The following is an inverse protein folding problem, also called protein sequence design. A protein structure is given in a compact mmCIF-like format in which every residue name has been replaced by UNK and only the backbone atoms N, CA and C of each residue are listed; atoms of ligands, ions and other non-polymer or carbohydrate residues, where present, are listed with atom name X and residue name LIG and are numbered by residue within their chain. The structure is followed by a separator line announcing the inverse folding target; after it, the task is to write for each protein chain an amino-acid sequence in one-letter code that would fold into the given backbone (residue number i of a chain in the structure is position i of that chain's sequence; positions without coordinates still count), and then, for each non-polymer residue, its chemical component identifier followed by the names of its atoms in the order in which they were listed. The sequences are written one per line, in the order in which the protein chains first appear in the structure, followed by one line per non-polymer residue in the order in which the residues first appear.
data_IF_458705196083
#
_entry.id   IF_458705196083
#
_cell.length_a   1.000
_cell.length_b   1.000
_cell.length_c   1.000
_cell.angle_alpha   90.00
_cell.angle_beta   90.00
_cell.angle_gamma   90.00
#
_symmetry.space_group_name_H-M   'P 1'
#
loop_
_entity.id
_entity.type
_entity.pdbx_description
1 polymer ?
#
# COMPACT_ATOMS: atom_id res chain seq x y z
N UNK A 1 6.88 -26.20 16.47
CA UNK A 1 5.94 -27.26 15.95
C UNK A 1 6.53 -28.93 14.86
N UNK A 2 7.55 -28.02 13.48
CA UNK A 2 7.80 -29.42 13.16
C UNK A 2 9.42 -29.37 13.81
N UNK A 3 9.96 -28.97 14.33
CA UNK A 3 11.36 -29.58 15.27
C UNK A 3 10.74 -30.28 16.25
N UNK A 4 9.41 -30.70 17.27
CA UNK A 4 8.85 -30.92 17.86
C UNK A 4 8.69 -32.45 17.37
N UNK A 5 8.02 -32.32 16.47
CA UNK A 5 7.83 -33.91 15.63
C UNK A 5 8.91 -34.58 15.25
N UNK A 6 10.19 -33.93 15.13
CA UNK A 6 11.25 -34.61 15.19
C UNK A 6 12.20 -34.77 15.75
N UNK A 7 11.52 -34.54 17.43
CA UNK A 7 12.33 -34.95 18.46
C UNK A 7 13.10 -33.69 18.66
N UNK A 8 13.39 -32.34 17.80
CA UNK A 8 14.38 -31.66 18.38
C UNK A 8 13.82 -30.69 19.00
N UNK A 9 14.46 -30.02 20.02
CA UNK A 9 14.24 -28.80 21.29
C UNK A 9 14.59 -27.56 20.22
N UNK A 10 13.46 -26.96 20.46
CA UNK A 10 12.82 -25.51 20.01
C UNK A 10 12.52 -24.45 21.10
N UNK A 11 13.26 -23.24 20.49
CA UNK A 11 12.88 -21.78 21.71
C UNK A 11 12.34 -20.71 20.74
N UNK A 12 11.54 -19.94 21.22
CA UNK A 12 10.96 -18.63 20.11
C UNK A 12 10.83 -17.27 21.14
N UNK A 13 11.55 -16.73 20.58
CA UNK A 13 11.09 -15.68 21.22
C UNK A 13 10.57 -14.20 20.39
N UNK A 14 9.73 -13.74 20.11
CA UNK A 14 8.97 -13.02 19.47
C UNK A 14 8.80 -11.71 19.84
N UNK A 15 8.95 -10.58 19.27
CA UNK A 15 9.16 -9.20 19.35
C UNK A 15 8.01 -8.77 18.30
N UNK A 16 6.88 -8.06 19.30
CA UNK A 16 5.91 -7.17 18.24
C UNK A 16 6.24 -5.77 18.46
N UNK A 17 6.48 -4.95 17.41
CA UNK A 17 6.43 -3.49 17.70
C UNK A 17 5.02 -2.96 18.14
N UNK A 18 5.35 -1.35 18.65
CA UNK A 18 4.84 -0.88 19.61
C UNK A 18 3.18 -0.54 18.81
N UNK A 19 2.84 -1.29 17.25
CA UNK A 19 1.67 -1.09 16.62
C UNK A 19 0.89 -2.65 16.71
N UNK A 20 -0.20 -2.32 17.53
CA UNK A 20 -1.15 -3.32 16.91
C UNK A 20 -1.52 -4.21 16.28
N UNK A 21 -1.33 -3.38 14.77
CA UNK A 21 -1.57 -3.51 13.33
C UNK A 21 -0.06 -2.94 12.48
N UNK A 22 0.40 -3.79 11.50
CA UNK A 22 1.38 -3.23 10.91
C UNK A 22 2.77 -2.88 11.62
N UNK A 23 2.96 -3.56 12.71
CA UNK A 23 4.50 -3.17 13.29
C UNK A 23 5.10 -4.28 13.06
N UNK A 24 6.55 -3.96 12.84
CA UNK A 24 7.45 -4.79 12.83
C UNK A 24 7.32 -6.11 13.69
N UNK A 25 7.46 -7.31 12.89
CA UNK A 25 7.38 -8.29 13.86
C UNK A 25 8.93 -9.04 13.86
N UNK A 26 9.52 -9.74 14.97
CA UNK A 26 10.35 -10.18 14.49
C UNK A 26 10.40 -11.45 15.72
N UNK A 27 10.84 -12.79 14.89
CA UNK A 27 11.22 -13.56 15.67
C UNK A 27 12.30 -14.62 15.67
N UNK A 28 13.22 -14.38 17.12
CA UNK A 28 14.25 -15.50 17.08
C UNK A 28 13.92 -16.70 17.63
N UNK A 29 14.31 -17.74 16.47
CA UNK A 29 14.02 -19.27 16.65
C UNK A 29 15.42 -19.83 16.93
N UNK A 30 15.80 -20.75 17.79
CA UNK A 30 16.68 -21.81 18.45
C UNK A 30 16.26 -22.97 17.91
N UNK A 31 17.13 -23.82 17.40
CA UNK A 31 16.80 -25.22 17.21
C UNK A 31 17.87 -25.91 18.17
N UNK A 32 18.01 -26.95 18.51
CA UNK A 32 18.97 -27.79 19.14
C UNK A 32 18.32 -29.26 19.39
N UNK A 33 19.52 -30.03 19.45
CA UNK A 33 19.02 -31.78 19.31
C UNK A 33 18.52 -32.25 20.95
N UNK A 34 18.63 -31.01 21.81
CA UNK A 34 17.99 -31.64 23.44
C UNK A 34 17.68 -30.06 23.88
N UNK A 35 16.88 -30.01 24.75
CA UNK A 35 16.40 -29.07 25.48
C UNK A 35 17.75 -28.27 26.39
N UNK A 36 18.12 -29.05 27.19
CA UNK A 36 19.20 -28.46 28.27
C UNK A 36 20.44 -27.91 27.50
N UNK A 37 20.40 -27.47 25.87
CA UNK A 37 21.76 -27.11 25.15
C UNK A 37 20.67 -25.50 24.50
N UNK A 38 19.92 -25.30 25.09
CA UNK A 38 18.57 -23.97 24.70
C UNK A 38 19.21 -22.91 26.15
N UNK A 39 19.97 -22.75 26.40
CA UNK A 39 20.42 -21.62 27.76
C UNK A 39 19.43 -20.33 27.47
N UNK A 40 19.96 -19.88 26.38
CA UNK A 40 18.97 -18.42 26.06
C UNK A 40 18.40 -18.58 24.86
N UNK A 41 17.36 -17.87 24.77
CA UNK A 41 16.18 -17.58 23.49
C UNK A 41 16.66 -16.48 22.80
N UNK A 42 17.49 -15.95 23.23
CA UNK A 42 17.72 -14.33 22.32
C UNK A 42 18.74 -14.65 21.54
N UNK A 43 18.90 -14.34 20.46
CA UNK A 43 19.89 -14.55 19.27
C UNK A 43 21.09 -13.64 19.45
N UNK A 44 22.11 -13.59 20.00
CA UNK A 44 22.94 -12.71 20.31
C UNK A 44 23.56 -12.16 18.87
N UNK A 45 24.13 -10.55 18.83
CA UNK A 45 24.66 -10.34 17.90
C UNK A 45 25.83 -11.55 16.93
N UNK A 46 25.71 -10.87 15.56
CA UNK A 46 26.58 -11.65 14.57
C UNK A 46 26.22 -13.56 14.97
N UNK A 47 25.13 -13.94 15.59
CA UNK A 47 25.18 -15.48 15.70
C UNK A 47 24.20 -16.05 15.17
N UNK A 48 23.08 -15.62 14.27
CA UNK A 48 22.14 -15.95 12.95
C UNK A 48 22.93 -16.80 12.50
N UNK A 49 22.09 -17.76 11.89
CA UNK A 49 22.41 -18.89 10.84
C UNK A 49 21.33 -18.65 9.23
N UNK A 50 20.15 -17.93 9.97
CA UNK A 50 19.37 -17.54 8.66
C UNK A 50 18.66 -16.59 9.40
N UNK A 51 18.78 -15.61 8.21
CA UNK A 51 17.29 -14.61 8.30
C UNK A 51 16.74 -14.42 7.20
N UNK A 52 15.19 -15.32 7.83
CA UNK A 52 14.14 -15.30 6.80
C UNK A 52 13.50 -13.89 7.03
N UNK A 53 13.62 -12.96 5.95
CA UNK A 53 12.96 -11.61 5.64
C UNK A 53 11.66 -11.71 5.16
N UNK A 54 10.59 -11.91 5.55
CA UNK A 54 9.11 -11.47 5.09
C UNK A 54 8.94 -10.24 4.42
N UNK A 55 9.25 -9.62 4.89
CA UNK A 55 9.45 -7.87 4.81
C UNK A 55 10.61 -7.55 4.50
N UNK A 56 11.21 -6.87 3.44
CA UNK A 56 12.33 -6.17 3.42
C UNK A 56 12.88 -4.82 4.09
N UNK A 57 11.90 -4.37 4.79
CA UNK A 57 12.11 -2.86 6.05
C UNK A 57 12.18 -3.62 7.36
N UNK A 58 11.33 -4.65 7.50
CA UNK A 58 12.16 -5.68 8.81
C UNK A 58 13.57 -6.21 9.05
N UNK A 59 13.67 -6.45 7.43
CA UNK A 59 15.01 -7.67 7.14
C UNK A 59 16.22 -6.91 7.31
N UNK A 60 15.94 -5.38 6.97
CA UNK A 60 17.38 -4.01 6.70
C UNK A 60 17.43 -3.52 7.95
N UNK A 61 16.34 -3.53 9.01
CA UNK A 61 16.36 -2.64 9.89
C UNK A 61 17.53 -3.57 11.15
N UNK A 62 17.90 -2.46 11.94
CA UNK A 62 18.96 -2.26 12.84
C UNK A 62 19.07 -4.23 13.72
N UNK A 63 17.91 -3.84 14.40
CA UNK A 63 17.92 -5.06 15.28
C UNK A 63 18.11 -6.54 14.38
N UNK A 64 17.78 -6.22 13.38
CA UNK A 64 18.05 -7.71 12.17
C UNK A 64 19.48 -7.99 11.71
N UNK A 65 19.76 -6.49 10.90
CA UNK A 65 21.03 -6.66 10.46
C UNK A 65 22.23 -7.16 11.45
N UNK A 66 22.14 -6.46 12.77
CA UNK A 66 23.07 -6.98 14.04
C UNK A 66 23.05 -8.43 14.01
N UNK A 67 22.11 -9.08 13.91
CA UNK A 67 22.59 -10.86 13.84
C UNK A 67 23.01 -11.50 13.23
N UNK A 68 23.38 -10.88 12.07
CA UNK A 68 23.86 -11.61 10.68
C UNK A 68 25.45 -11.17 11.00
N UNK A 69 26.13 -12.31 10.85
CA UNK A 69 27.56 -12.49 10.66
C UNK A 69 28.23 -12.82 9.52
N UNK A 70 29.20 -11.97 8.41
CA UNK A 70 29.02 -11.77 7.13
C UNK A 70 29.93 -13.27 7.18
N UNK A 71 29.58 -14.28 6.03
CA UNK A 71 30.10 -15.27 5.45
C UNK A 71 29.65 -16.71 6.67
N UNK A 72 28.65 -16.53 7.70
CA UNK A 72 27.74 -17.44 8.66
C UNK A 72 26.44 -17.44 7.83
N UNK A 73 26.04 -16.23 8.18
CA UNK A 73 24.43 -16.19 8.25
C UNK A 73 23.70 -16.14 6.60
N UNK A 74 22.99 -17.39 6.10
CA UNK A 74 22.46 -17.06 4.81
C UNK A 74 21.08 -16.36 4.67
N UNK A 75 20.65 -15.24 4.12
CA UNK A 75 19.65 -14.37 4.42
C UNK A 75 18.86 -14.80 2.89
N UNK A 76 17.31 -14.86 3.11
CA UNK A 76 16.02 -15.47 2.21
C UNK A 76 15.33 -14.36 1.97
N UNK A 77 15.32 -13.28 1.76
CA UNK A 77 14.69 -11.68 1.70
C UNK A 77 13.40 -11.65 0.79
N UNK A 78 12.04 -11.56 1.12
CA UNK A 78 11.01 -10.91 0.33
C UNK A 78 11.52 -9.30 -0.62
N UNK A 79 11.82 -8.75 -1.61
CA UNK A 79 11.90 -7.99 -2.44
C UNK A 79 10.44 -6.70 -2.09
N UNK A 80 9.29 -7.56 -1.47
CA UNK A 80 8.03 -6.57 -1.43
C UNK A 80 8.04 -5.64 -0.26
N UNK A 81 7.56 -4.79 -0.62
CA UNK A 81 7.47 -3.30 0.31
C UNK A 81 6.46 -3.03 0.94
N UNK A 82 5.76 -4.27 1.81
CA UNK A 82 4.71 -3.94 2.40
C UNK A 82 4.61 -2.85 3.59
N UNK A 83 3.54 -1.74 3.61
CA UNK A 83 3.41 -0.69 4.27
C UNK A 83 3.32 -0.76 5.61
N UNK A 84 4.96 -0.44 6.31
CA UNK A 84 5.03 -0.75 7.68
C UNK A 84 4.22 0.68 8.29
N UNK A 85 4.13 0.14 10.36
CA UNK A 85 3.80 1.41 10.72
C UNK A 85 4.72 2.33 10.55
N UNK A 86 5.91 2.64 9.95
CA UNK A 86 6.48 3.66 9.78
C UNK A 86 5.82 4.64 8.14
N UNK A 87 4.92 3.75 7.23
CA UNK A 87 4.61 4.49 6.57
C UNK A 87 3.55 5.81 7.13
N UNK A 88 2.50 4.84 8.24
CA UNK A 88 2.16 6.01 8.79
C UNK A 88 2.70 7.06 9.29
N UNK A 89 3.59 7.25 9.69
CA UNK A 89 4.57 8.26 10.46
C UNK A 89 5.14 9.48 9.18
N UNK A 90 5.84 8.38 7.76
CA UNK A 90 6.30 8.84 6.79
C UNK A 90 5.55 8.37 5.64
N UNK A 91 4.65 8.86 5.03
CA UNK A 91 4.47 8.75 3.70
C UNK A 91 4.62 9.01 2.55
N UNK A 92 6.09 9.57 2.50
CA UNK A 92 6.45 9.75 1.60
C UNK A 92 8.25 9.32 1.74
N UNK A 93 8.22 8.53 2.48
CA UNK A 93 9.42 7.18 2.99
C UNK A 93 10.04 6.97 1.18
N UNK A 94 10.69 7.26 0.28
CA UNK A 94 10.65 6.43 -0.64
C UNK A 94 11.56 5.43 -0.29
N UNK A 95 11.54 3.87 -0.62
CA UNK A 95 12.15 3.05 0.17
C UNK A 95 13.24 2.66 -0.76
N UNK A 96 14.20 3.66 -0.59
CA UNK A 96 15.60 3.27 -1.57
C UNK A 96 16.07 2.01 -1.56
N UNK A 97 15.40 1.13 -2.47
CA UNK A 97 15.30 -0.58 -3.04
C UNK A 97 16.56 -0.35 -3.33
N UNK A 98 17.71 0.10 -3.69
CA UNK A 98 19.25 0.05 -3.39
C UNK A 98 19.76 0.37 -2.16
N UNK A 99 19.73 1.44 -1.64
CA UNK A 99 20.20 1.48 -0.08
C UNK A 99 19.94 0.09 0.30
N UNK A 100 18.63 -0.26 0.78
CA UNK A 100 17.99 -1.56 1.52
C UNK A 100 19.12 -2.63 1.02
N UNK A 101 19.04 -2.77 -0.02
CA UNK A 101 20.00 -3.84 -0.49
C UNK A 101 21.03 -3.66 -0.58
N UNK A 102 21.50 -2.21 -0.46
CA UNK A 102 23.34 -2.44 -0.20
C UNK A 102 23.38 -2.52 1.09
N UNK A 103 22.67 -2.24 2.14
CA UNK A 103 22.54 -3.30 3.99
C UNK A 103 22.52 -4.49 3.70
N UNK A 104 21.85 -4.87 3.01
CA UNK A 104 21.70 -6.45 3.12
C UNK A 104 22.77 -6.79 3.05
N UNK A 105 23.47 -6.92 1.27
CA UNK A 105 25.25 -7.13 0.56
C UNK A 105 26.41 -6.59 1.67
N UNK A 106 26.09 -5.61 2.42
CA UNK A 106 27.31 -5.23 3.39
C UNK A 106 27.05 -6.08 4.78
N UNK A 107 25.72 -6.81 5.06
CA UNK A 107 26.00 -7.76 5.87
C UNK A 107 25.85 -9.22 6.26
N UNK A 108 25.54 -9.31 4.67
CA UNK A 108 26.25 -10.86 4.08
C UNK A 108 26.52 -10.93 3.03
N UNK A 109 27.11 -12.46 2.65
CA UNK A 109 27.87 -12.18 1.06
C UNK A 109 26.61 -12.16 -0.01
N UNK A 110 27.65 -12.04 -1.13
CA UNK A 110 26.61 -12.09 -1.98
C UNK A 110 25.49 -13.77 -2.21
N UNK A 111 26.71 -14.01 -2.02
CA UNK A 111 26.74 -16.26 -2.68
C UNK A 111 25.48 -16.54 -1.58
N UNK A 112 25.17 -15.82 -0.36
CA UNK A 112 24.72 -16.30 1.14
C UNK A 112 23.42 -15.46 1.01
N UNK A 113 22.81 -14.88 -0.03
CA UNK A 113 22.00 -13.81 -0.11
C UNK A 113 20.79 -13.58 -0.99
N UNK A 114 19.69 -14.26 -0.87
CA UNK A 114 18.50 -14.59 -2.10
C UNK A 114 17.36 -13.65 -2.06
N UNK A 115 17.10 -12.73 -2.43
CA UNK A 115 16.22 -11.64 -2.70
C UNK A 115 15.24 -11.80 -4.16
N UNK A 116 13.77 -12.24 -4.06
CA UNK A 116 12.94 -12.30 -4.84
C UNK A 116 11.63 -11.55 -4.12
N UNK A 117 11.27 -11.33 -5.05
CA UNK A 117 9.79 -11.04 -5.26
C UNK A 117 8.56 -11.99 -4.81
N UNK A 118 8.74 -12.97 -3.80
CA UNK A 118 7.60 -14.01 -2.97
C UNK A 118 6.49 -13.68 -2.96
N UNK A 119 6.06 -12.52 -2.22
CA UNK A 119 4.85 -11.62 -2.50
C UNK A 119 3.97 -11.77 -3.47
N UNK A 120 4.73 -11.11 -4.79
CA UNK A 120 4.21 -11.29 -6.18
C UNK A 120 3.70 -12.67 -6.82
N UNK A 121 5.01 -13.86 -6.59
CA UNK A 121 4.97 -14.73 -7.28
C UNK A 121 3.85 -15.76 -6.53
N UNK A 122 4.02 -15.56 -4.91
CA UNK A 122 3.08 -16.10 -4.49
C UNK A 122 1.39 -15.68 -4.54
N UNK A 123 1.12 -14.76 -4.64
CA UNK A 123 -0.17 -13.95 -4.94
C UNK A 123 -0.74 -14.46 -6.73
N UNK A 124 0.33 -14.41 -7.24
CA UNK A 124 0.07 -14.78 -8.68
C UNK A 124 -0.07 -16.42 -8.89
N UNK A 125 0.46 -17.18 -8.24
CA UNK A 125 0.39 -18.56 -8.10
C UNK A 125 -0.47 -19.06 -6.93
N UNK A 126 -0.99 -18.48 -6.33
CA UNK A 126 -1.72 -18.81 -5.14
C UNK A 126 -3.35 -18.06 -5.27
N UNK A 127 -3.61 -16.66 -5.64
CA UNK A 127 -4.56 -15.92 -5.46
C UNK A 127 -4.70 -14.67 -3.98
N UNK A 128 -3.46 -15.40 -3.19
CA UNK A 128 -3.43 -14.39 -1.90
C UNK A 128 -1.79 -14.42 -1.42
N UNK A 129 -1.72 -12.71 -1.43
CA UNK A 129 -0.35 -12.77 -0.20
C UNK A 129 0.03 -13.57 0.85
N UNK A 130 -0.87 -13.70 1.54
CA UNK A 130 -1.04 -14.56 2.09
C UNK A 130 -0.35 -16.31 2.49
N UNK A 131 0.03 -16.33 1.19
CA UNK A 131 0.68 -17.69 0.99
C UNK A 131 2.43 -17.18 1.01
N UNK A 132 3.09 -15.79 1.05
CA UNK A 132 3.90 -15.41 1.05
C UNK A 132 5.28 -16.31 2.13
N UNK A 133 4.80 -16.64 3.42
CA UNK A 133 5.22 -16.76 4.46
C UNK A 133 6.06 -18.07 4.30
N UNK A 134 4.65 -19.25 3.79
CA UNK A 134 5.30 -20.71 3.48
C UNK A 134 5.71 -20.69 2.09
N UNK A 135 5.81 -20.02 0.85
CA UNK A 135 6.53 -19.49 -0.24
C UNK A 135 7.77 -19.59 0.26
N UNK A 136 8.29 -18.71 0.74
CA UNK A 136 9.79 -18.08 1.90
C UNK A 136 10.22 -19.17 2.66
N UNK A 137 9.16 -19.93 3.31
CA UNK A 137 9.57 -20.94 4.36
C UNK A 137 10.27 -22.29 3.27
N UNK A 138 9.62 -22.86 2.52
CA UNK A 138 10.57 -23.52 0.95
C UNK A 138 10.95 -22.69 0.62
N UNK A 139 11.47 -21.77 -0.02
CA UNK A 139 12.58 -21.16 -0.76
C UNK A 139 13.70 -21.58 0.02
N UNK A 140 13.75 -21.23 1.72
CA UNK A 140 14.56 -21.30 2.57
C UNK A 140 14.86 -22.61 3.30
N UNK A 141 14.26 -23.64 2.82
CA UNK A 141 14.28 -24.95 3.02
C UNK A 141 14.78 -25.57 2.15
N UNK A 142 14.86 -25.06 0.95
CA UNK A 142 14.97 -26.02 -0.54
C UNK A 142 16.98 -25.23 -1.27
N UNK A 143 17.20 -24.16 -0.29
CA UNK A 143 18.26 -24.03 -0.27
C UNK A 143 19.31 -24.03 1.02
N UNK A 144 18.80 -25.35 1.72
CA UNK A 144 19.32 -26.03 2.99
C UNK A 144 19.36 -25.01 4.24
N UNK A 145 18.95 -24.18 4.11
CA UNK A 145 19.28 -22.99 5.53
C UNK A 145 18.27 -23.76 7.02
N UNK A 146 17.25 -24.66 6.57
CA UNK A 146 16.60 -24.80 7.47
C UNK A 146 17.19 -26.23 7.76
N UNK A 147 17.38 -26.66 9.16
CA UNK A 147 17.86 -28.22 9.74
C UNK A 147 16.60 -28.86 10.09
N UNK A 148 15.37 -29.23 9.41
CA UNK A 148 14.61 -30.07 9.65
C UNK A 148 14.02 -31.03 8.54
N UNK A 149 13.52 -31.89 8.81
CA UNK A 149 12.94 -32.75 7.66
C UNK A 149 11.61 -32.48 6.86
N UNK A 150 11.57 -32.56 5.92
CA UNK A 150 10.72 -32.53 4.88
C UNK A 150 9.32 -32.51 5.58
N UNK A 151 9.28 -34.06 6.01
CA UNK A 151 8.07 -34.66 6.53
C UNK A 151 7.61 -33.83 7.90
N UNK A 152 8.73 -33.34 8.87
CA UNK A 152 8.28 -32.37 10.28
C UNK A 152 7.52 -31.35 9.39
N UNK A 153 7.72 -30.72 8.33
CA UNK A 153 7.83 -29.43 8.26
C UNK A 153 6.43 -29.31 7.58
N UNK A 154 5.59 -30.42 6.93
CA UNK A 154 4.55 -31.24 6.62
C UNK A 154 3.46 -30.93 7.28
N UNK A 155 3.88 -32.23 8.23
CA UNK A 155 3.02 -32.73 9.44
C UNK A 155 3.12 -31.40 10.30
N UNK A 156 3.80 -30.68 10.22
CA UNK A 156 3.47 -28.94 10.90
C UNK A 156 2.66 -28.22 10.73
N UNK A 157 2.22 -27.75 9.13
CA UNK A 157 1.31 -27.39 8.60
C UNK A 157 -0.18 -28.25 8.73
N UNK A 158 0.06 -29.71 9.10
CA UNK A 158 -1.05 -30.05 8.74
C UNK A 158 -1.63 -29.95 9.94
N UNK A 159 -0.96 -30.06 11.41
CA UNK A 159 -0.99 -29.72 12.79
C UNK A 159 -1.68 -28.26 12.97
N UNK A 160 -1.23 -27.53 11.94
CA UNK A 160 -1.69 -26.28 12.61
C UNK A 160 -3.30 -25.72 12.20
N UNK A 161 -3.70 -26.55 10.91
CA UNK A 161 -5.25 -26.54 10.83
C UNK A 161 -5.62 -25.72 9.63
N UNK A 162 -4.82 -24.26 9.31
CA UNK A 162 -5.14 -23.13 9.09
C UNK A 162 -4.90 -23.69 7.69
N UNK A 163 -5.89 -23.54 6.51
CA UNK A 163 -5.57 -23.19 4.80
C UNK A 163 -4.29 -24.23 4.48
N UNK A 164 -4.41 -25.38 5.39
CA UNK A 164 -3.34 -26.84 5.07
C UNK A 164 -3.07 -26.63 3.49
N UNK A 165 -4.12 -26.72 2.90
CA UNK A 165 -3.57 -27.27 0.92
C UNK A 165 -3.00 -25.99 0.46
N UNK A 166 -3.50 -24.74 0.56
CA UNK A 166 -2.48 -23.83 0.35
C UNK A 166 -1.48 -23.63 1.10
N UNK A 167 -1.18 -23.80 2.31
CA UNK A 167 0.17 -23.92 2.27
C UNK A 167 0.98 -24.72 2.36
N UNK A 168 0.84 -25.83 1.85
CA UNK A 168 1.62 -27.14 1.20
C UNK A 168 2.06 -26.72 0.02
N UNK A 169 0.92 -26.45 -1.16
CA UNK A 169 1.36 -25.87 -2.08
C UNK A 169 2.47 -24.70 -2.41
N UNK A 170 1.89 -23.41 -1.64
CA UNK A 170 2.35 -22.37 -1.57
C UNK A 170 4.34 -22.72 -1.14
N UNK A 171 4.64 -23.71 0.00
CA UNK A 171 5.94 -24.28 0.06
C UNK A 171 6.22 -25.11 -0.66
N UNK A 172 5.41 -26.10 -1.28
CA UNK A 172 5.91 -26.47 -2.49
C UNK A 172 6.41 -25.57 -3.73
N UNK A 173 5.80 -25.07 -3.78
CA UNK A 173 6.58 -23.74 -5.01
C UNK A 173 7.39 -22.70 -4.71
N UNK A 174 7.58 -22.44 -3.34
CA UNK A 174 8.93 -22.10 -2.67
C UNK A 174 10.27 -22.91 -3.21
N UNK A 175 10.11 -24.14 -3.02
CA UNK A 175 10.55 -24.97 -3.02
C UNK A 175 11.43 -25.03 -4.69
N UNK A 176 10.34 -25.16 -5.29
CA UNK A 176 10.87 -24.96 -6.90
C UNK A 176 11.47 -23.98 -7.10
N UNK A 177 11.03 -22.68 -6.92
CA UNK A 177 11.96 -21.55 -6.86
C UNK A 177 12.84 -21.69 -6.43
N UNK A 178 13.55 -22.05 -5.41
CA UNK A 178 14.72 -22.47 -5.43
C UNK A 178 15.58 -22.87 -5.93
N UNK A 179 15.06 -23.93 -6.55
CA UNK A 179 15.95 -24.94 -7.78
C UNK A 179 15.63 -24.08 -9.01
N UNK A 180 14.55 -23.61 -9.58
CA UNK A 180 14.40 -22.98 -10.73
C UNK A 180 13.15 -21.72 -11.04
N UNK A 181 13.97 -20.83 -10.33
CA UNK A 181 13.15 -19.29 -10.34
C UNK A 181 12.54 -19.28 -11.78
N UNK A 182 13.05 -19.07 -12.50
CA UNK A 182 12.86 -18.22 -14.21
C UNK A 182 11.09 -19.54 -14.64
N UNK A 183 11.21 -20.81 -14.28
CA UNK A 183 9.99 -21.50 -14.23
C UNK A 183 8.78 -21.43 -13.88
N UNK A 184 9.00 -20.93 -12.32
CA UNK A 184 8.58 -20.58 -11.46
C UNK A 184 7.71 -18.87 -11.80
N UNK A 185 8.48 -18.06 -12.31
CA UNK A 185 8.52 -16.66 -12.49
C UNK A 185 7.61 -17.28 -13.93
N UNK A 186 7.68 -17.88 -15.09
CA UNK A 186 6.80 -18.13 -16.15
C UNK A 186 5.76 -18.95 -15.94
N UNK A 187 5.46 -19.77 -14.69
CA UNK A 187 3.46 -19.85 -14.28
C UNK A 187 3.28 -19.26 -13.60
N UNK A 188 3.53 -18.41 -12.98
CA UNK A 188 3.38 -16.67 -12.54
C UNK A 188 2.21 -16.44 -13.26
N UNK A 189 3.34 -15.89 -14.47
CA UNK A 189 2.78 -15.29 -15.90
C UNK A 189 1.92 -15.72 -16.21
N UNK A 190 1.73 -16.87 -16.70
CA UNK A 190 0.64 -17.84 -17.69
C UNK A 190 -1.07 -18.09 -16.60
N UNK A 191 -0.34 -18.15 -15.46
CA UNK A 191 -1.34 -17.85 -14.57
C UNK A 191 -2.08 -16.66 -14.50
N UNK A 192 -1.50 -15.58 -14.67
CA UNK A 192 -1.75 -14.26 -14.41
C UNK A 192 -2.16 -13.61 -15.65
N UNK A 193 -1.61 -14.62 -16.75
CA UNK A 193 -2.15 -13.99 -18.59
C UNK A 193 -3.58 -14.13 -18.73
N UNK A 194 -4.41 -14.44 -18.15
CA UNK A 194 -5.62 -14.08 -18.04
C UNK A 194 -6.21 -13.14 -17.41
N UNK A 195 -5.27 -12.15 -16.94
CA UNK A 195 -5.44 -11.10 -15.79
C UNK A 195 -4.65 -9.96 -15.78
N UNK A 196 -3.83 -9.56 -16.36
CA UNK A 196 -2.58 -8.81 -16.23
C UNK A 196 -3.88 -7.64 -17.34
N UNK A 197 -4.07 -6.17 -16.76
CA UNK A 197 -4.53 -5.41 -17.29
C UNK A 197 -3.21 -4.97 -18.29
N UNK A 198 -3.35 -4.60 -19.23
CA UNK A 198 -3.14 -4.17 -20.39
C UNK A 198 -3.02 -2.60 -20.03
N UNK A 199 -1.48 -2.26 -20.41
CA UNK A 199 -0.80 -0.49 -20.13
C UNK A 199 -2.25 0.22 -20.13
N UNK A 200 -3.12 0.59 -19.16
CA UNK A 200 -4.61 1.75 -19.81
C UNK A 200 -3.97 3.03 -20.34
N UNK A 201 -3.81 2.83 -21.67
CA UNK A 201 -3.69 4.29 -22.21
C UNK A 201 -4.05 5.79 -21.37
N UNK A 202 -3.71 6.90 -21.88
CA UNK A 202 -4.06 8.09 -21.24
C UNK A 202 -5.49 8.47 -21.54
N UNK A 203 -6.28 8.05 -22.84
CA UNK A 203 -7.71 7.78 -22.72
C UNK A 203 -8.34 7.19 -22.53
N UNK A 204 -7.85 5.88 -21.90
CA UNK A 204 -8.35 5.16 -20.96
C UNK A 204 -8.24 5.09 -19.66
N UNK A 205 -7.60 5.76 -19.62
CA UNK A 205 -7.41 6.58 -17.72
C UNK A 205 -8.36 7.67 -17.87
N UNK A 206 -8.35 8.30 -18.64
CA UNK A 206 -9.59 9.62 -18.42
C UNK A 206 -10.95 9.06 -18.37
N UNK A 207 -11.13 8.29 -19.61
CA UNK A 207 -12.25 7.48 -19.62
C UNK A 207 -12.81 6.64 -18.46
N UNK A 208 -12.24 5.86 -17.66
CA UNK A 208 -12.13 5.49 -16.45
C UNK A 208 -12.46 6.71 -15.67
N UNK A 209 -11.57 7.42 -15.07
CA UNK A 209 -11.95 8.19 -14.51
C UNK A 209 -13.46 9.43 -14.43
N UNK A 210 -13.84 9.38 -15.58
CA UNK A 210 -14.93 10.38 -15.80
C UNK A 210 -15.96 9.24 -15.96
N UNK A 211 -16.07 7.73 -16.51
CA UNK A 211 -17.18 6.74 -15.53
C UNK A 211 -17.49 6.88 -14.01
N UNK A 212 -15.91 6.99 -13.31
CA UNK A 212 -16.49 6.76 -11.76
C UNK A 212 -17.00 8.21 -11.14
N UNK A 213 -16.51 9.38 -11.89
CA UNK A 213 -16.88 10.94 -11.37
C UNK A 213 -18.46 10.61 -11.96
N UNK A 214 -19.16 10.03 -12.58
CA UNK A 214 -20.51 9.57 -13.05
C UNK A 214 -21.10 9.55 -11.93
N UNK A 215 -20.34 8.05 -11.57
CA UNK A 215 -21.11 7.61 -10.43
C UNK A 215 -21.19 7.91 -8.87
N UNK A 216 -19.92 8.31 -9.24
CA UNK A 216 -19.78 8.83 -8.21
C UNK A 216 -20.67 10.14 -7.22
N UNK A 217 -21.00 11.32 -8.41
CA UNK A 217 -21.93 12.37 -8.50
C UNK A 217 -23.24 12.02 -9.77
N UNK A 218 -22.64 12.58 -10.78
CA UNK A 218 -23.50 12.77 -11.65
C UNK A 218 -22.84 13.07 -12.97
N UNK A 219 -23.47 12.72 -14.04
CA UNK A 219 -23.06 13.19 -15.77
C UNK A 219 -22.43 14.77 -15.95
N UNK A 220 -22.86 15.43 -14.97
CA UNK A 220 -22.27 16.92 -14.72
C UNK A 220 -21.07 17.23 -14.20
N UNK A 221 -20.62 16.89 -13.62
CA UNK A 221 -19.45 16.58 -12.30
C UNK A 221 -18.65 15.57 -13.03
N UNK A 222 -18.65 14.83 -13.48
CA UNK A 222 -17.78 14.09 -15.03
C UNK A 222 -17.67 14.85 -16.25
N UNK A 223 -18.68 15.79 -16.69
CA UNK A 223 -18.00 16.55 -17.56
C UNK A 223 -17.60 17.94 -17.54
N UNK A 224 -17.80 18.41 -16.24
CA UNK A 224 -16.89 19.18 -15.78
C UNK A 224 -14.86 18.68 -15.83
N UNK A 225 -15.19 17.37 -15.22
CA UNK A 225 -13.68 16.94 -15.20
C UNK A 225 -12.88 16.75 -16.74
N UNK A 226 -13.51 16.37 -17.55
CA UNK A 226 -13.33 16.34 -18.99
C UNK A 226 -12.75 17.36 -19.30
N UNK A 227 -13.71 18.49 -19.41
CA UNK A 227 -13.35 20.12 -19.86
C UNK A 227 -12.18 20.64 -19.49
N UNK A 228 -11.92 20.76 -18.47
CA UNK A 228 -10.52 20.94 -17.87
C UNK A 228 -9.50 20.34 -18.24
N UNK A 229 -9.76 18.62 -18.43
CA UNK A 229 -8.83 18.18 -18.95
C UNK A 229 -8.47 18.77 -20.22
N UNK A 230 -9.25 18.67 -21.27
CA UNK A 230 -9.38 18.97 -22.59
C UNK A 230 -8.55 19.98 -22.74
N UNK A 231 -9.29 21.34 -21.78
CA UNK A 231 -8.36 22.90 -21.64
C UNK A 231 -6.48 22.18 -21.89
N UNK A 232 -6.30 21.55 -20.54
CA UNK A 232 -4.98 21.70 -20.21
C UNK A 232 -4.18 20.58 -21.40
N UNK A 233 -4.61 20.15 -22.49
CA UNK A 233 -4.25 18.90 -23.62
C UNK A 233 -4.09 19.51 -24.82
N UNK A 234 -5.13 20.54 -24.65
CA UNK A 234 -5.12 21.59 -25.62
C UNK A 234 -4.03 22.59 -25.78
N UNK A 235 -3.54 22.82 -24.55
CA UNK A 235 -2.24 23.81 -24.38
C UNK A 235 -0.67 23.56 -24.39
N UNK A 236 -0.77 22.20 -23.89
CA UNK A 236 0.21 21.20 -23.84
C UNK A 236 0.21 20.76 -25.15
N UNK A 237 -0.29 20.05 -26.70
CA UNK A 237 0.17 19.84 -27.70
C UNK A 237 0.46 20.77 -28.53
N UNK A 238 -0.30 22.07 -28.33
CA UNK A 238 0.06 23.45 -28.69
C UNK A 238 1.61 23.96 -28.49
N UNK A 239 1.80 23.85 -27.16
CA UNK A 239 3.33 24.46 -26.55
C UNK A 239 4.77 22.89 -27.01
N UNK A 240 4.09 21.63 -26.51
CA UNK A 240 5.12 20.60 -26.78
C UNK A 240 4.13 19.53 -27.72
N UNK A 241 4.22 19.26 -28.81
CA UNK A 241 3.50 18.42 -29.70
C UNK A 241 4.02 16.94 -29.49
N UNK A 242 3.26 15.75 -29.00
CA UNK A 242 3.75 14.64 -28.41
C UNK A 242 3.92 14.73 -27.20
N UNK A 243 3.95 15.52 -26.38
CA UNK A 243 4.39 15.49 -24.50
C UNK A 243 2.56 15.10 -24.28
N UNK A 244 2.64 14.57 -22.80
CA UNK A 244 1.22 14.24 -22.32
C UNK A 244 1.45 14.53 -20.90
N UNK A 245 2.38 14.63 -20.04
CA UNK A 245 3.04 14.90 -19.44
C UNK A 245 2.05 15.84 -18.24
N UNK A 246 1.84 16.67 -18.58
CA UNK A 246 1.36 17.70 -17.91
C UNK A 246 -0.26 17.30 -18.04
N UNK A 247 -0.84 17.17 -18.84
CA UNK A 247 -2.10 16.19 -18.79
C UNK A 247 -2.50 15.16 -18.19
N UNK A 248 -1.56 13.93 -18.18
CA UNK A 248 -2.11 12.90 -17.05
C UNK A 248 -1.40 13.59 -15.40
N UNK A 249 -0.48 13.84 -15.31
CA UNK A 249 -0.81 14.79 -13.92
C UNK A 249 -1.89 15.89 -13.24
N UNK A 250 -1.87 16.50 -14.24
CA UNK A 250 -3.10 17.28 -14.38
C UNK A 250 -4.37 16.48 -13.98
N UNK A 251 -5.14 15.71 -14.96
CA UNK A 251 -6.02 14.28 -14.84
C UNK A 251 -6.36 13.82 -13.38
N UNK A 252 -4.60 13.09 -13.17
CA UNK A 252 -5.01 12.44 -11.85
C UNK A 252 -4.89 13.19 -10.90
N UNK A 253 -4.33 14.14 -10.84
CA UNK A 253 -4.92 15.54 -9.72
C UNK A 253 -5.72 15.83 -9.47
N UNK A 254 -6.75 16.18 -10.48
CA UNK A 254 -8.25 16.93 -10.58
C UNK A 254 -8.88 15.83 -10.12
N UNK A 255 -9.28 14.41 -10.90
CA UNK A 255 -9.59 12.98 -10.27
C UNK A 255 -9.23 13.14 -8.59
N UNK A 256 -8.48 12.90 -8.19
CA UNK A 256 -8.16 12.72 -6.69
C UNK A 256 -8.84 13.72 -6.18
N UNK A 257 -8.70 15.12 -6.04
CA UNK A 257 -8.80 15.91 -5.10
C UNK A 257 -10.64 16.29 -5.74
N UNK A 258 -11.58 15.59 -6.67
CA UNK A 258 -12.61 15.46 -6.97
C UNK A 258 -13.68 14.48 -6.38
N UNK A 259 -13.19 13.45 -6.05
CA UNK A 259 -13.36 11.65 -5.72
C UNK A 259 -13.47 12.19 -4.20
N UNK A 260 -13.24 13.03 -3.93
CA UNK A 260 -13.12 13.01 -1.76
C UNK A 260 -14.16 12.16 -1.24
N UNK A 261 -13.40 10.83 -0.16
CA UNK A 261 -14.17 10.29 0.32
C UNK A 261 -15.52 11.04 1.25
N UNK A 262 -16.26 11.10 1.22
CA UNK A 262 -17.43 11.50 2.08
C UNK A 262 -18.30 10.68 2.34
N UNK A 263 -19.20 11.05 3.16
CA UNK A 263 -20.16 10.24 3.78
C UNK A 263 -21.41 9.75 3.16
N UNK A 264 -21.42 9.93 1.64
CA UNK A 264 -22.44 9.70 0.47
C UNK A 264 -21.26 8.25 -0.36
N UNK A 265 -20.11 8.21 -0.51
CA UNK A 265 -19.20 7.72 -1.41
C UNK A 265 -18.46 6.61 -0.16
N UNK A 266 -18.49 6.78 1.10
CA UNK A 266 -18.22 5.95 2.18
C UNK A 266 -19.49 4.67 1.84
N UNK A 267 -20.70 5.33 2.34
CA UNK A 267 -21.84 4.24 1.98
C UNK A 267 -22.09 3.73 0.93
N UNK A 268 -21.61 4.66 -0.30
CA UNK A 268 -21.74 3.80 -1.74
C UNK A 268 -21.12 2.23 -1.69
N UNK A 269 -19.48 2.44 -0.80
CA UNK A 269 -18.50 1.78 -1.32
C UNK A 269 -19.15 0.60 -0.39
N UNK A 270 -19.68 0.41 0.78
CA UNK A 270 -20.55 -0.39 1.74
C UNK A 270 -21.76 -1.10 1.24
N UNK A 271 -22.34 -0.63 0.24
CA UNK A 271 -23.62 -1.20 -0.52
C UNK A 271 -23.62 -1.07 -1.91
N UNK A 272 -22.56 -0.99 -2.43
CA UNK A 272 -22.58 -1.26 -3.82
C UNK A 272 -22.21 -3.14 -3.91
N UNK A 273 -22.19 -3.84 -3.20
CA UNK A 273 -22.77 -5.24 -3.27
C UNK A 273 -20.48 -5.44 -3.73
N UNK A 274 -19.97 -4.66 -3.95
CA UNK A 274 -18.32 -5.47 -3.78
C UNK A 274 -17.98 -5.85 -2.82
N UNK A 275 -18.13 -4.91 -1.65
CA UNK A 275 -17.78 -5.35 -0.23
C UNK A 275 -18.25 -6.38 0.39
N UNK A 276 -19.71 -6.76 -0.27
CA UNK A 276 -20.32 -8.02 0.72
C UNK A 276 -19.62 -9.05 -0.12
N UNK A 277 -19.68 -9.00 -1.37
CA UNK A 277 -19.13 -10.35 -1.86
C UNK A 277 -17.70 -10.64 -1.33
N UNK A 278 -16.54 -9.49 -1.51
CA UNK A 278 -15.35 -9.83 -0.88
C UNK A 278 -15.21 -10.61 0.28
N UNK A 279 -16.22 -10.05 1.09
CA UNK A 279 -16.33 -10.60 2.38
C UNK A 279 -16.85 -11.52 2.40
N UNK A 280 -17.62 -12.48 1.75
CA UNK A 280 -18.33 -13.96 1.72
C UNK A 280 -17.02 -14.64 0.92
N UNK A 281 -16.01 -14.19 0.35
CA UNK A 281 -15.51 -14.96 -0.71
C UNK A 281 -13.97 -15.08 0.71
N UNK A 282 -13.90 -14.41 1.32
CA UNK A 282 -13.19 -14.28 2.38
C UNK A 282 -13.01 -14.96 3.77
N UNK A 283 -14.46 -14.89 4.15
CA UNK A 283 -14.80 -15.54 5.81
C UNK A 283 -15.86 -16.12 5.65
N UNK A 284 -15.80 -17.37 6.09
CA UNK A 284 -16.95 -18.65 6.19
C UNK A 284 -17.47 -17.94 7.56
N UNK A 285 -18.69 -17.83 7.17
CA UNK A 285 -19.87 -17.93 8.15
C UNK A 285 -20.55 -16.33 8.62
N UNK A 286 -22.10 -16.25 8.88
CA UNK A 286 -22.22 -15.32 9.19
C UNK A 286 -22.37 -14.26 10.51
N UNK A 287 -20.84 -13.98 10.46
CA UNK A 287 -20.13 -13.05 12.03
C UNK A 287 -21.07 -12.09 11.88
N UNK A 288 -21.42 -11.04 13.25
CA UNK A 288 -22.68 -9.74 12.86
C UNK A 288 -21.11 -8.98 13.06
N UNK A 289 -21.16 -8.13 11.76
CA UNK A 289 -20.00 -7.16 11.16
C UNK A 289 -20.57 -6.08 11.70
N UNK A 290 -19.57 -5.56 12.25
CA UNK A 290 -19.39 -3.79 13.01
C UNK A 290 -18.26 -3.10 12.44
N UNK A 291 -18.83 -1.73 12.37
CA UNK A 291 -18.15 -1.20 11.48
C UNK A 291 -17.76 0.44 12.89
N UNK A 292 -16.87 0.75 12.85
CA UNK A 292 -15.98 1.74 13.14
C UNK A 292 -16.15 3.01 12.59
N UNK A 293 -16.75 4.14 12.68
CA UNK A 293 -16.99 5.35 12.58
C UNK A 293 -17.04 6.61 13.78
N UNK A 294 -16.31 7.46 13.16
CA UNK A 294 -16.40 8.77 13.87
C UNK A 294 -17.03 10.09 13.37
N UNK A 295 -18.45 9.67 13.39
CA UNK A 295 -19.51 10.81 12.06
C UNK A 295 -19.27 12.29 12.59
N UNK A 296 -18.98 13.00 11.74
CA UNK A 296 -18.37 14.40 12.06
C UNK A 296 -19.45 15.12 12.94
N UNK A 297 -20.80 14.94 12.81
CA UNK A 297 -22.05 15.46 13.77
C UNK A 297 -22.30 14.95 14.93
N UNK A 298 -21.64 13.56 15.74
CA UNK A 298 -22.24 12.98 16.41
C UNK A 298 -21.40 12.40 17.33
N UNK A 299 -20.06 12.03 16.71
CA UNK A 299 -18.41 11.77 17.22
C UNK A 299 -18.29 12.64 18.43
N UNK A 300 -17.71 12.46 19.63
CA UNK A 300 -17.63 13.08 20.81
C UNK A 300 -16.01 13.62 20.49
N UNK A 301 -15.47 14.88 20.51
CA UNK A 301 -14.01 15.17 20.96
C UNK A 301 -13.48 14.64 22.07
N UNK A 302 -12.30 14.00 22.05
CA UNK A 302 -11.57 13.45 23.09
C UNK A 302 -11.11 14.75 23.63
N UNK A 303 -10.94 14.96 25.04
CA UNK A 303 -10.76 16.24 25.59
C UNK A 303 -9.12 16.99 25.83
N UNK A 304 -8.38 15.75 25.66
CA UNK A 304 -6.94 15.86 25.46
C UNK A 304 -6.63 16.03 24.58
N UNK A 305 -6.67 15.39 23.40
CA UNK A 305 -6.21 15.37 21.80
C UNK A 305 -7.38 16.05 20.83
N UNK A 306 -7.92 16.47 21.45
CA UNK A 306 -9.15 17.26 20.69
C UNK A 306 -9.75 16.19 19.20
N UNK A 307 -9.64 15.14 19.24
CA UNK A 307 -10.15 14.25 18.14
C UNK A 307 -11.14 13.77 18.31
N UNK A 308 -11.49 13.56 17.15
CA UNK A 308 -13.27 12.98 16.86
C UNK A 308 -13.07 11.30 17.42
N UNK A 309 -13.67 10.67 18.45
CA UNK A 309 -13.66 9.57 19.04
C UNK A 309 -14.46 8.60 17.83
N UNK A 310 -14.00 7.46 17.60
CA UNK A 310 -14.51 6.16 17.01
C UNK A 310 -15.29 5.24 17.77
N UNK A 311 -16.55 5.37 17.33
CA UNK A 311 -17.82 4.34 18.17
C UNK A 311 -18.15 3.19 17.19
N UNK A 312 -18.54 2.20 17.67
CA UNK A 312 -18.62 0.84 17.06
C UNK A 312 -20.44 1.06 16.56
N UNK A 313 -20.81 1.09 15.42
CA UNK A 313 -21.72 0.37 14.41
C UNK A 313 -22.19 -0.87 14.27
N UNK A 314 -23.19 -1.64 14.74
CA UNK A 314 -23.71 -3.00 14.60
C UNK A 314 -24.25 -3.02 12.61
N UNK A 315 -24.89 -4.11 12.97
CA UNK A 315 -25.04 -3.88 11.23
C UNK A 315 -26.22 -3.57 10.41
N UNK A 316 -27.07 -2.83 11.54
CA UNK A 316 -28.12 -1.64 11.25
C UNK A 316 -27.26 -0.72 10.18
N UNK A 317 -26.30 -0.23 10.73
CA UNK A 317 -25.12 0.94 9.92
C UNK A 317 -25.82 0.38 8.24
N UNK A 318 -25.34 -1.22 7.93
CA UNK A 318 -25.13 -1.27 6.29
C UNK A 318 -26.50 -0.75 5.74
N UNK A 319 -27.83 -1.08 6.53
CA UNK A 319 -28.91 -0.17 5.77
C UNK A 319 -29.26 1.08 5.47
N UNK A 320 -28.65 2.06 6.71
CA UNK A 320 -28.36 3.48 6.40
C UNK A 320 -27.19 3.61 5.55
N UNK A 321 -26.04 3.11 5.70
CA UNK A 321 -25.66 3.55 4.08
C UNK A 321 -26.38 3.25 2.60
N UNK A 322 -26.73 1.96 2.79
CA UNK A 322 -27.74 1.62 1.50
C UNK A 322 -28.72 2.94 0.90
N UNK A 323 -29.31 3.73 1.78
CA UNK A 323 -30.50 5.13 2.10
C UNK A 323 -29.94 6.03 1.37
N UNK A 324 -28.69 6.21 2.48
CA UNK A 324 -27.46 7.65 1.98
C UNK A 324 -26.73 7.11 0.95
N UNK A 325 -26.23 6.27 0.34
CA UNK A 325 -25.88 6.57 -0.89
C UNK A 325 -26.56 6.68 -2.04
N UNK A 326 -27.98 6.54 -2.32
CA UNK A 326 -28.99 6.86 -2.73
C UNK A 326 -29.49 8.56 -2.99
N UNK A 327 -28.82 9.04 -1.80
CA UNK A 327 -29.29 10.48 -1.44
C UNK A 327 -27.85 11.44 -2.07
N UNK A 328 -27.03 10.56 -2.38
CA UNK A 328 -25.79 11.54 -3.30
C UNK A 328 -26.17 12.77 -3.94
N UNK A 329 -27.22 13.17 -4.63
CA UNK A 329 -27.73 14.31 -5.52
C UNK A 329 -27.75 14.97 -4.14
N UNK A 330 -27.85 15.15 -3.01
CA UNK A 330 -27.70 16.13 -1.84
C UNK A 330 -26.63 17.07 -1.54
N UNK A 331 -25.49 15.98 -2.22
CA UNK A 331 -24.20 16.61 -2.09
C UNK A 331 -24.34 17.76 -2.84
N UNK A 332 -23.26 19.26 -1.98
CA UNK A 332 -23.08 20.36 -2.40
C UNK A 332 -24.43 21.01 -2.67
N UNK A 333 -25.66 20.61 -2.45
CA UNK A 333 -26.50 21.32 -2.16
C UNK A 333 -26.63 22.08 -0.89
N UNK A 334 -28.34 23.12 -0.55
CA UNK A 334 -28.31 23.82 0.55
C UNK A 334 -28.85 22.58 1.80
N UNK A 335 -29.28 21.67 1.43
CA UNK A 335 -29.51 19.88 2.25
C UNK A 335 -28.30 19.13 2.20
N UNK A 336 -27.37 19.37 1.99
CA UNK A 336 -26.09 18.53 2.64
C UNK A 336 -25.83 18.92 3.30
N UNK A 337 -26.01 18.03 4.73
CA UNK A 337 -25.82 18.81 6.05
C UNK A 337 -24.35 18.29 6.52
N UNK A 338 -23.45 17.48 5.82
CA UNK A 338 -22.61 17.19 6.07
C UNK A 338 -20.95 18.33 5.35
N UNK A 339 -21.79 18.55 4.41
CA UNK A 339 -21.06 19.71 3.64
C UNK A 339 -21.24 21.24 4.48
N UNK A 340 -21.37 21.62 5.61
CA UNK A 340 -21.50 22.94 6.51
C UNK A 340 -19.99 22.53 7.30
N UNK A 341 -19.18 21.46 7.31
CA UNK A 341 -18.12 21.31 8.09
C UNK A 341 -16.96 21.99 7.78
N UNK A 342 -15.73 22.47 8.21
CA UNK A 342 -14.79 22.80 7.43
C UNK A 342 -14.33 22.29 6.42
N UNK A 343 -14.04 20.84 7.07
CA UNK A 343 -13.44 19.88 5.98
C UNK A 343 -13.86 19.43 5.05
N UNK A 344 -15.45 19.92 4.59
CA UNK A 344 -16.25 19.58 3.86
C UNK A 344 -16.20 20.93 2.75
N UNK A 345 -16.44 21.39 3.57
CA UNK A 345 -15.76 23.35 2.44
C UNK A 345 -14.33 22.95 1.74
N UNK A 346 -13.55 23.07 2.64
CA UNK A 346 -12.07 22.89 2.38
C UNK A 346 -12.09 21.67 0.88
N UNK A 347 -13.06 20.82 0.81
CA UNK A 347 -12.33 19.76 -0.13
C UNK A 347 -12.89 20.03 -1.12
N UNK A 348 -14.16 20.69 -1.25
CA UNK A 348 -14.74 21.25 -2.42
C UNK A 348 -14.46 22.40 -3.03
N UNK A 349 -13.35 23.21 -2.13
CA UNK A 349 -12.55 23.67 -3.00
C UNK A 349 -11.69 23.63 -3.19
N UNK A 350 -10.86 22.96 -2.89
CA UNK A 350 -9.32 21.94 -3.68
C UNK A 350 -9.59 21.64 -5.05
N UNK A 351 -10.56 21.21 -5.70
CA UNK A 351 -10.30 21.26 -6.87
C UNK A 351 -11.19 22.31 -8.10
N UNK A 352 -11.22 23.29 -7.60
CA UNK A 352 -11.61 24.32 -7.63
C UNK A 352 -10.44 25.19 -7.62
N UNK A 353 -9.86 25.47 -6.73
CA UNK A 353 -8.67 26.13 -6.83
C UNK A 353 -7.45 25.24 -7.46
N UNK A 354 -7.72 23.87 -7.67
CA UNK A 354 -6.69 23.67 -8.22
C UNK A 354 -6.90 23.44 -9.55
N UNK A 355 -7.77 23.51 -10.39
CA UNK A 355 -8.19 24.04 -11.68
C UNK A 355 -7.48 24.85 -11.64
N UNK A 356 -7.93 26.23 -11.37
CA UNK A 356 -7.65 27.48 -11.25
C UNK A 356 -6.19 28.41 -11.40
N UNK A 357 -5.38 27.16 -10.45
CA UNK A 357 -4.15 27.54 -10.49
C UNK A 357 -3.51 26.79 -11.74
N UNK A 358 -4.00 26.10 -12.30
CA UNK A 358 -3.27 25.52 -13.40
C UNK A 358 -3.44 26.49 -14.57
N UNK A 359 -5.11 26.42 -14.97
CA UNK A 359 -5.81 26.63 -15.88
C UNK A 359 -5.13 28.35 -16.30
N UNK A 360 -4.93 29.03 -15.18
CA UNK A 360 -4.53 30.54 -15.21
C UNK A 360 -3.13 30.51 -16.31
N UNK A 361 -2.49 29.65 -15.92
CA UNK A 361 -0.94 29.77 -16.19
C UNK A 361 -1.14 29.52 -18.09
N UNK A 362 -1.79 28.72 -18.42
CA UNK A 362 -2.45 28.31 -19.99
C UNK A 362 -2.81 29.27 -20.59
N UNK A 363 -3.56 30.39 -19.83
CA UNK A 363 -4.15 31.47 -20.72
C UNK A 363 -2.84 32.40 -21.45
N UNK A 364 -1.75 32.19 -21.43
CA UNK A 364 -0.41 33.60 -21.84
C UNK A 364 -0.20 33.52 -22.96
N UNK A 365 0.59 34.14 -23.72
CA UNK A 365 1.04 34.70 -24.96
C UNK A 365 2.74 34.01 -25.09
N UNK A 366 2.66 33.48 -23.56
CA UNK A 366 4.35 33.22 -23.35
C UNK A 366 4.59 31.35 -23.61
N UNK A 367 5.73 31.10 -23.58
CA UNK A 367 5.74 29.53 -23.74
C UNK A 367 5.31 28.92 -22.50
N UNK A 368 4.71 27.70 -22.50
CA UNK A 368 4.74 27.29 -21.11
C UNK A 368 6.01 26.52 -20.29
N UNK A 369 6.16 26.72 -19.29
CA UNK A 369 7.08 26.45 -18.62
C UNK A 369 6.65 25.32 -17.53
N UNK A 370 6.60 23.53 -19.08
CA UNK A 370 5.42 22.23 -18.78
C UNK A 370 6.94 21.88 -17.35
N UNK A 371 7.97 21.91 -17.56
CA UNK A 371 8.25 20.82 -16.29
C UNK A 371 7.83 21.29 -14.93
N UNK A 372 7.70 22.68 -14.66
CA UNK A 372 7.50 23.41 -13.14
C UNK A 372 5.88 22.88 -13.38
N UNK A 373 5.24 23.60 -14.46
CA UNK A 373 3.59 23.32 -14.22
C UNK A 373 3.26 21.30 -14.34
N UNK A 374 3.89 20.90 -14.59
CA UNK A 374 4.25 19.11 -14.33
C UNK A 374 4.03 18.73 -12.66
N UNK A 375 5.18 19.80 -12.65
CA UNK A 375 5.42 19.61 -10.56
C UNK A 375 4.46 20.08 -10.14
N UNK A 376 3.54 21.31 -10.37
CA UNK A 376 2.25 21.79 -9.82
C UNK A 376 1.29 21.38 -9.95
N UNK A 377 1.11 20.64 -11.00
CA UNK A 377 0.07 19.66 -10.83
C UNK A 377 0.15 18.35 -10.39
N UNK A 378 1.53 17.81 -10.12
CA UNK A 378 1.83 16.47 -8.88
C UNK A 378 2.01 16.92 -7.88
N UNK A 379 1.81 18.20 -7.46
CA UNK A 379 1.61 18.82 -6.10
C UNK A 379 0.46 18.37 -5.38
N UNK A 380 -0.90 17.83 -6.30
CA UNK A 380 -1.94 17.25 -5.38
C UNK A 380 -1.80 15.94 -4.83
N UNK A 381 -0.40 15.62 -5.07
CA UNK A 381 -0.05 14.16 -4.62
C UNK A 381 0.06 14.22 -3.20
N UNK A 382 0.37 14.96 -2.48
CA UNK A 382 0.44 15.64 -1.23
C UNK A 382 -0.81 15.56 -0.50
N UNK A 383 -1.89 15.90 -0.83
CA UNK A 383 -3.06 15.94 -0.69
C UNK A 383 -3.59 14.56 0.01
N UNK A 384 -3.32 13.37 1.13
CA UNK A 384 -3.80 12.63 1.39
C UNK A 384 -4.06 12.31 2.80
N UNK A 385 -4.47 11.10 3.35
CA UNK A 385 -5.05 10.77 4.57
C UNK A 385 -6.22 11.31 4.90
N UNK A 386 -7.00 11.51 6.05
CA UNK A 386 -8.33 11.51 6.60
C UNK A 386 -8.08 12.72 7.51
N UNK A 387 -9.16 13.84 7.91
CA UNK A 387 -9.59 14.11 9.07
C UNK A 387 -8.11 14.93 9.23
N UNK A 388 -8.03 15.59 10.31
CA UNK A 388 -6.63 16.33 11.18
C UNK A 388 -5.16 15.68 10.03
N UNK A 389 -5.00 14.92 9.76
CA UNK A 389 -3.89 14.59 8.76
C UNK A 389 -3.95 15.42 7.65
N UNK A 390 -5.09 14.79 6.75
CA UNK A 390 -5.59 15.27 5.76
C UNK A 390 -5.67 16.87 5.41
N UNK A 391 -6.44 17.55 6.87
CA UNK A 391 -5.86 19.38 7.29
C UNK A 391 -4.49 19.69 6.91
N UNK A 392 -3.55 19.10 7.68
CA UNK A 392 -2.36 19.13 7.60
C UNK A 392 -1.37 18.77 6.34
N UNK A 393 -1.63 18.24 5.40
CA UNK A 393 -1.67 17.95 3.97
C UNK A 393 -1.74 18.53 3.29
N UNK A 394 -2.95 19.27 3.63
CA UNK A 394 -3.13 20.30 2.55
C UNK A 394 -2.71 22.13 2.90
N UNK A 395 -2.57 22.13 4.24
CA UNK A 395 -1.52 23.15 4.37
C UNK A 395 -0.12 23.21 3.67
N UNK A 396 0.15 21.79 3.88
CA UNK A 396 1.92 21.80 3.08
C UNK A 396 1.73 21.48 1.37
N UNK A 397 0.48 21.41 1.20
CA UNK A 397 0.05 21.48 -0.60
C UNK A 397 -0.21 23.02 -1.01
N UNK A 398 -0.79 23.69 -0.20
CA UNK A 398 -1.20 25.09 -0.40
C UNK A 398 0.61 25.97 -0.20
N UNK A 399 1.45 25.55 0.79
CA UNK A 399 2.94 26.16 0.46
C UNK A 399 3.65 25.39 -0.47
N UNK A 400 3.81 24.09 -0.86
CA UNK A 400 4.12 23.99 -2.15
C UNK A 400 4.10 24.42 -3.86
N UNK A 401 2.47 24.68 -3.54
CA UNK A 401 2.10 25.27 -4.41
C UNK A 401 2.89 26.84 -4.62
N UNK A 402 2.45 27.23 -3.85
CA UNK A 402 2.66 28.71 -3.50
C UNK A 402 4.86 28.88 -3.18
N UNK A 403 5.17 27.94 -3.60
CA UNK A 403 6.75 27.82 -3.79
C UNK A 403 6.76 27.59 -5.37
N UNK A 404 6.62 26.77 -5.64
CA UNK A 404 6.19 26.32 -7.40
C UNK A 404 6.10 27.28 -8.31
N UNK A 405 5.06 28.07 -7.76
CA UNK A 405 3.76 29.08 -8.40
C UNK A 405 5.09 30.37 -8.87
N UNK A 406 6.26 30.84 -7.62
CA UNK A 406 7.12 32.13 -7.89
C UNK A 406 7.94 31.12 -8.69
N UNK A 407 8.54 29.98 -8.83
CA UNK A 407 9.43 29.71 -9.15
C UNK A 407 9.10 29.47 -11.07
N UNK A 408 7.91 29.82 -11.47
CA UNK A 408 7.19 29.36 -13.02
C UNK A 408 7.68 30.88 -13.18
N UNK A 409 8.58 30.73 -14.63
CA UNK A 409 9.15 32.15 -15.35
C UNK A 409 10.39 32.32 -14.85
N UNK A 410 10.97 32.32 -13.47
CA UNK A 410 11.97 32.15 -13.18
C UNK A 410 13.14 31.82 -13.97
N UNK A 411 14.80 31.72 -14.42
CA UNK A 411 15.78 30.90 -14.91
C UNK A 411 15.75 29.61 -14.04
N UNK A 412 16.17 28.78 -14.54
CA UNK A 412 16.41 27.21 -13.54
C UNK A 412 17.52 28.05 -13.23
N UNK A 413 17.65 27.98 -12.11
CA UNK A 413 19.01 27.67 -11.35
C UNK A 413 19.61 26.85 -11.22
N UNK A 414 21.02 26.81 -12.11
CA UNK A 414 21.98 25.80 -12.45
C UNK A 414 21.98 25.35 -10.91
N UNK A 415 21.31 23.53 -10.94
CA UNK A 415 21.69 23.36 -9.64
C UNK A 415 23.57 23.10 -9.94
N UNK A 416 24.39 23.73 -8.74
CA UNK A 416 25.73 23.39 -8.35
C UNK A 416 25.41 22.08 -8.54
N UNK A 417 26.88 21.59 -9.22
CA UNK A 417 27.71 20.25 -9.23
C UNK A 417 28.26 19.31 -7.79
#
# INVERSE_FOLDING_TARGET
MAAHVEGLACSTLDFTGLSQKNGAVMSHVRLAPASDMLTTVRIAPGNANLILGCDLVVATSVPALSRAERGVTRAVVNADLLPTASFVIDPDIDFEAGAMRDALNGAVRPDDLDILDATGLATALMGDSIATNAFMLGFAFQRGAIPLSLDAILKAIELNGAAIEMNKTAFSWGRLAAHDLQRVVSAARFKSAGTAPAKKTLDEAIAFRAKFLTDYQDEAYARRYLDDVARVRTAEAATAPGSQDLTEAFAKGLFKLMAYKDEYEVARLYSDGEFTKALKEQFEGNSGLKVLLAPPLLAQRDPVTGRLQKREFGPWIFKAFGLLAGLKGLRGTAFDIFGYTAERKMERALPIEYSAMILRRLDGKKPLDLPRLVALAKAADLVRGYGHIKEGNVAGYRTECARLERAIGQPLAQAAE
#
